data_IF_541902659742
#
_entry.id   IF_541902659742
#
_cell.length_a   1.000
_cell.length_b   1.000
_cell.length_c   1.000
_cell.angle_alpha   90.00
_cell.angle_beta   90.00
_cell.angle_gamma   90.00
#
_symmetry.space_group_name_H-M   'P 1'
#
loop_
_entity.id
_entity.type
_entity.pdbx_description
1 polymer ?
#
# COMPACT_ATOMS: atom_id res chain seq x y z
N UNK A 1 -31.48 -6.38 -19.76
CA UNK A 1 -30.32 -6.26 -18.50
C UNK A 1 -30.18 -7.69 -17.63
N UNK A 2 -29.22 -8.59 -17.95
CA UNK A 2 -28.93 -9.85 -17.55
C UNK A 2 -29.15 -9.63 -15.68
N UNK A 3 -29.88 -10.08 -15.61
CA UNK A 3 -30.44 -10.62 -13.74
C UNK A 3 -29.10 -11.07 -13.18
N UNK A 4 -28.48 -10.27 -12.13
CA UNK A 4 -27.54 -11.40 -11.32
C UNK A 4 -27.85 -11.89 -10.60
N UNK A 5 -27.58 -13.05 -10.41
CA UNK A 5 -28.08 -13.89 -9.17
C UNK A 5 -27.99 -13.23 -7.82
N UNK A 6 -29.29 -12.76 -6.96
CA UNK A 6 -29.18 -12.31 -5.60
C UNK A 6 -28.49 -13.20 -4.78
N UNK A 7 -27.17 -12.85 -4.49
CA UNK A 7 -26.15 -13.56 -3.13
C UNK A 7 -27.04 -12.95 -1.72
N UNK A 8 -27.38 -14.14 -0.92
CA UNK A 8 -28.01 -14.17 0.56
C UNK A 8 -27.41 -14.41 1.12
N UNK A 9 -26.45 -13.92 2.03
CA UNK A 9 -25.42 -14.34 2.71
C UNK A 9 -26.38 -15.56 3.82
N UNK A 10 -25.98 -16.45 4.27
CA UNK A 10 -26.45 -17.40 5.26
C UNK A 10 -26.24 -16.55 6.80
N UNK A 11 -27.89 -16.01 7.76
CA UNK A 11 -27.63 -16.25 8.81
C UNK A 11 -26.22 -16.50 9.76
N UNK A 12 -24.99 -15.93 10.29
CA UNK A 12 -24.24 -16.12 10.93
C UNK A 12 -23.00 -16.49 10.36
N UNK A 13 -22.79 -16.29 8.71
CA UNK A 13 -22.13 -16.36 7.62
C UNK A 13 -20.98 -15.14 8.21
N UNK A 14 -19.71 -15.40 8.23
CA UNK A 14 -18.42 -14.74 8.07
C UNK A 14 -18.79 -13.61 7.14
N UNK A 15 -18.51 -12.40 7.50
CA UNK A 15 -18.26 -11.41 6.87
C UNK A 15 -17.70 -11.10 5.10
N UNK A 16 -18.00 -10.40 4.24
CA UNK A 16 -17.47 -10.78 3.60
C UNK A 16 -16.04 -9.79 3.08
N UNK A 17 -16.04 -8.99 3.82
CA UNK A 17 -14.89 -7.73 3.62
C UNK A 17 -15.08 -7.05 5.31
N UNK A 18 -13.69 -6.95 6.00
CA UNK A 18 -13.13 -6.63 7.23
C UNK A 18 -12.78 -5.22 6.31
N UNK A 19 -12.86 -4.25 6.52
CA UNK A 19 -12.05 -2.52 7.03
C UNK A 19 -11.99 -2.47 7.76
N UNK A 20 -10.51 -2.16 7.74
CA UNK A 20 -9.37 -1.85 8.69
C UNK A 20 -8.77 -0.06 8.35
N UNK A 21 -9.73 0.35 9.48
CA UNK A 21 -9.66 2.05 9.11
C UNK A 21 -8.73 2.48 10.65
N UNK A 22 -7.32 2.95 10.23
CA UNK A 22 -6.44 3.36 11.50
C UNK A 22 -6.77 4.74 11.22
N UNK A 23 -6.65 5.33 12.35
CA UNK A 23 -6.97 6.74 12.71
C UNK A 23 -5.94 7.13 14.12
N UNK A 24 -5.27 8.69 14.08
CA UNK A 24 -4.57 9.66 14.77
C UNK A 24 -4.58 10.43 14.78
N UNK A 25 -5.20 11.41 15.79
CA UNK A 25 -5.31 13.20 15.79
C UNK A 25 -6.14 13.55 14.04
N UNK A 26 -6.87 12.46 13.80
CA UNK A 26 -7.94 13.38 12.86
C UNK A 26 -9.23 14.21 13.07
N UNK A 27 -9.03 15.26 12.58
CA UNK A 27 -10.38 15.65 12.08
C UNK A 27 -11.82 14.42 12.28
N UNK A 28 -12.80 14.84 13.28
CA UNK A 28 -13.76 14.14 13.07
C UNK A 28 -14.48 13.57 11.70
N UNK A 29 -14.99 14.76 11.16
CA UNK A 29 -15.49 14.78 10.09
C UNK A 29 -14.89 14.14 8.99
N UNK A 30 -13.60 14.50 8.87
CA UNK A 30 -12.66 13.08 7.99
C UNK A 30 -12.68 11.98 8.07
N UNK A 31 -13.15 11.35 9.14
CA UNK A 31 -12.98 10.33 9.81
C UNK A 31 -14.71 9.76 9.30
N UNK A 32 -15.50 10.39 9.77
CA UNK A 32 -16.83 10.12 9.32
C UNK A 32 -17.21 10.39 7.49
N UNK A 33 -16.55 10.76 6.96
CA UNK A 33 -16.59 10.81 5.60
C UNK A 33 -16.23 9.16 5.01
N UNK A 34 -15.14 8.95 5.55
CA UNK A 34 -14.24 7.60 5.47
C UNK A 34 -15.29 6.23 5.52
N UNK A 35 -15.90 6.49 7.20
CA UNK A 35 -16.88 5.76 7.28
C UNK A 35 -18.12 5.61 6.60
N UNK A 36 -18.77 6.54 6.27
CA UNK A 36 -19.75 6.58 5.76
C UNK A 36 -19.73 6.26 4.25
N UNK A 37 -18.59 6.77 3.65
CA UNK A 37 -18.16 6.05 1.97
C UNK A 37 -17.96 4.17 2.50
N UNK A 38 -17.66 3.70 3.32
CA UNK A 38 -17.57 2.63 3.63
C UNK A 38 -19.11 1.81 3.74
N UNK A 39 -20.17 2.28 4.41
CA UNK A 39 -21.68 2.29 5.07
C UNK A 39 -22.17 2.63 3.49
N UNK A 40 -21.82 3.78 2.87
CA UNK A 40 -22.99 3.59 1.22
C UNK A 40 -22.81 2.45 0.56
N UNK A 41 -21.84 1.45 0.89
CA UNK A 41 -21.62 0.13 -0.51
C UNK A 41 -23.03 -0.86 -0.59
N UNK A 42 -23.17 -1.21 -1.03
CA UNK A 42 -23.97 -2.95 -1.33
C UNK A 42 -23.83 -3.54 -0.54
N UNK A 43 -23.17 -3.98 0.39
CA UNK A 43 -22.76 -4.49 1.24
C UNK A 43 -23.80 -4.61 2.36
N UNK A 44 -24.40 -5.42 3.22
CA UNK A 44 -25.35 -5.64 4.36
C UNK A 44 -24.60 -5.48 5.44
N UNK A 45 -25.30 -5.33 6.56
CA UNK A 45 -24.38 -5.05 7.89
C UNK A 45 -23.66 -5.87 8.19
N UNK A 46 -24.50 -7.50 7.92
CA UNK A 46 -23.25 -8.54 7.83
C UNK A 46 -22.81 -8.96 7.30
N UNK A 47 -22.47 -8.58 6.32
CA UNK A 47 -21.29 -8.62 5.41
C UNK A 47 -19.99 -7.85 5.18
N UNK A 48 -20.64 -6.71 6.28
CA UNK A 48 -19.29 -5.93 6.36
C UNK A 48 -18.55 -5.73 7.98
N UNK A 49 -17.63 -5.79 7.66
CA UNK A 49 -16.98 -5.45 9.40
C UNK A 49 -16.06 -4.44 9.53
N UNK A 50 -16.13 -3.45 9.80
CA UNK A 50 -15.78 -1.79 10.03
C UNK A 50 -14.91 -1.78 11.21
N UNK A 51 -13.40 -1.73 11.31
CA UNK A 51 -12.44 -2.13 12.28
C UNK A 51 -11.88 -0.84 12.27
N UNK A 52 -12.42 0.45 13.26
CA UNK A 52 -11.60 1.44 13.66
C UNK A 52 -10.39 1.06 14.66
N UNK A 53 -9.59 1.37 14.29
CA UNK A 53 -8.31 1.18 15.34
C UNK A 53 -7.20 2.86 15.58
N UNK A 54 -8.29 3.96 16.92
CA UNK A 54 -7.55 4.81 17.04
C UNK A 54 -6.00 4.56 17.77
N UNK A 55 -5.03 4.88 17.23
CA UNK A 55 -3.50 4.87 17.52
C UNK A 55 -3.43 5.73 18.80
N UNK A 56 -4.16 6.55 19.71
CA UNK A 56 -3.84 7.38 20.69
C UNK A 56 -3.86 8.40 20.40
N UNK A 57 -5.20 8.93 19.76
CA UNK A 57 -5.46 10.17 19.34
C UNK A 57 -5.47 10.94 20.82
N UNK A 58 -5.08 12.15 20.83
CA UNK A 58 -5.33 13.32 22.45
C UNK A 58 -6.65 13.85 22.55
N UNK A 59 -7.99 13.75 21.46
CA UNK A 59 -8.99 13.53 21.69
C UNK A 59 -9.89 12.88 20.69
N UNK A 60 -10.33 11.59 21.60
CA UNK A 60 -10.90 10.36 21.07
C UNK A 60 -12.04 10.64 20.45
N UNK A 61 -11.87 10.17 18.86
CA UNK A 61 -13.45 10.32 17.83
C UNK A 61 -14.53 9.51 18.48
N UNK A 62 -14.77 9.06 19.59
CA UNK A 62 -15.69 7.50 19.88
C UNK A 62 -16.93 8.86 20.31
N UNK A 63 -17.35 9.51 20.91
CA UNK A 63 -18.13 10.64 21.41
C UNK A 63 -18.79 10.57 20.30
N UNK A 64 -18.26 11.53 19.19
CA UNK A 64 -18.54 11.78 17.89
C UNK A 64 -18.93 10.89 17.13
N UNK A 65 -18.75 9.16 17.11
CA UNK A 65 -19.26 8.21 16.37
C UNK A 65 -20.09 7.50 16.99
N UNK A 66 -20.82 8.10 18.00
CA UNK A 66 -22.14 7.89 18.98
C UNK A 66 -23.27 6.99 17.95
N UNK A 67 -23.62 7.30 17.10
CA UNK A 67 -24.64 7.30 16.35
C UNK A 67 -24.36 6.29 15.52
N UNK A 68 -23.11 6.08 15.13
CA UNK A 68 -22.49 4.80 13.94
C UNK A 68 -22.17 3.68 14.80
N UNK A 69 -21.67 3.82 16.15
CA UNK A 69 -20.69 3.07 16.95
C UNK A 69 -21.29 1.28 17.21
N UNK A 70 -22.77 1.30 16.82
CA UNK A 70 -23.39 -0.11 16.86
C UNK A 70 -22.95 -0.97 15.22
N UNK A 71 -22.45 0.14 14.11
CA UNK A 71 -21.93 -0.36 12.87
C UNK A 71 -20.18 -1.00 13.10
N UNK A 72 -19.42 -0.49 13.77
CA UNK A 72 -18.08 -0.55 14.13
C UNK A 72 -17.50 -1.21 15.05
N UNK A 73 -16.58 -1.65 14.68
CA UNK A 73 -15.79 -2.10 16.28
C UNK A 73 -14.74 -1.35 16.57
N UNK A 74 -14.93 -0.15 17.46
CA UNK A 74 -13.83 0.63 18.05
C UNK A 74 -12.95 0.11 19.14
N UNK A 75 -11.69 -0.01 18.50
CA UNK A 75 -10.47 -0.30 19.24
C UNK A 75 -9.50 1.11 20.09
N UNK A 76 -9.18 1.51 20.90
CA UNK A 76 -8.06 2.67 21.50
C UNK A 76 -6.98 1.66 21.43
N UNK A 77 -5.71 2.02 21.12
CA UNK A 77 -4.44 1.42 21.61
C UNK A 77 -3.54 2.63 21.81
N UNK A 78 -2.55 2.46 22.93
CA UNK A 78 -1.76 3.70 23.45
C UNK A 78 -0.93 3.94 21.46
N UNK A 79 -0.21 5.05 21.18
CA UNK A 79 0.09 5.66 20.14
C UNK A 79 1.65 4.58 19.61
N UNK A 80 1.14 3.93 18.49
CA UNK A 80 2.80 2.67 18.19
C UNK A 80 2.96 3.14 16.96
N UNK A 81 2.33 3.89 15.69
CA UNK A 81 2.24 3.81 14.86
C UNK A 81 1.46 3.19 13.82
N UNK A 82 1.34 3.36 12.39
CA UNK A 82 0.22 2.83 11.50
C UNK A 82 0.63 1.38 11.84
N UNK A 83 1.48 1.12 10.89
CA UNK A 83 1.88 -0.87 11.52
C UNK A 83 1.39 -1.22 12.44
N UNK A 84 1.40 -0.69 13.75
CA UNK A 84 0.79 -1.83 14.74
C UNK A 84 -0.60 -1.52 14.56
N UNK A 85 -1.19 -0.08 14.23
CA UNK A 85 -2.70 -0.24 13.96
C UNK A 85 -3.48 -1.17 13.20
N UNK A 86 -2.99 -1.26 11.97
CA UNK A 86 -3.11 -2.20 11.01
C UNK A 86 -2.79 -3.61 11.36
N UNK A 87 -1.84 -4.04 12.22
CA UNK A 87 -1.54 -5.56 12.59
C UNK A 87 -2.56 -5.73 13.80
N UNK A 88 -3.01 -4.50 14.72
CA UNK A 88 -4.10 -5.02 15.78
C UNK A 88 -5.48 -5.32 14.83
N UNK A 89 -6.15 -4.61 13.90
CA UNK A 89 -6.99 -4.57 13.01
C UNK A 89 -7.03 -6.11 12.17
N UNK A 90 -5.69 -6.25 11.56
CA UNK A 90 -5.70 -7.74 10.86
C UNK A 90 -6.09 -8.97 12.23
N UNK A 91 -5.64 -8.48 13.43
CA UNK A 91 -5.71 -9.75 14.23
C UNK A 91 -6.44 -9.75 14.57
N UNK A 92 -7.99 -9.02 14.57
CA UNK A 92 -9.71 -9.58 14.46
C UNK A 92 -10.56 -9.15 13.48
N UNK A 93 -9.97 -8.73 12.41
CA UNK A 93 -10.68 -9.22 11.37
C UNK A 93 -11.40 -10.79 10.60
N UNK A 94 -12.82 -10.45 10.30
CA UNK A 94 -12.85 -11.99 10.38
C UNK A 94 -13.19 -12.44 9.17
N UNK A 95 -13.52 -10.73 8.15
CA UNK A 95 -14.11 -10.74 6.74
C UNK A 95 -13.22 -12.04 6.03
N UNK A 96 -13.65 -12.60 5.02
CA UNK A 96 -13.15 -13.19 4.14
C UNK A 96 -12.18 -12.62 3.16
N UNK A 97 -12.25 -11.29 3.15
CA UNK A 97 -11.22 -9.82 2.39
C UNK A 97 -11.27 -9.16 3.68
N UNK A 98 -9.86 -8.07 3.27
CA UNK A 98 -9.25 -7.28 3.81
C UNK A 98 -9.10 -5.79 2.73
N UNK A 99 -9.83 -5.01 2.99
CA UNK A 99 -9.44 -3.55 2.86
C UNK A 99 -9.14 -2.95 3.99
N UNK A 100 -7.64 -2.34 3.51
CA UNK A 100 -7.40 -1.30 4.41
C UNK A 100 -7.72 0.22 4.10
N UNK A 101 -8.68 1.42 4.76
CA UNK A 101 -9.03 2.67 4.68
C UNK A 101 -7.97 3.50 5.54
N UNK A 102 -7.60 4.37 4.95
CA UNK A 102 -6.43 5.71 5.78
C UNK A 102 -8.02 6.47 6.39
N UNK A 103 -8.13 6.49 7.58
CA UNK A 103 -9.32 7.55 8.04
C UNK A 103 -9.43 9.17 7.29
N UNK A 104 -8.72 9.46 6.73
CA UNK A 104 -8.49 10.64 6.00
C UNK A 104 -9.27 10.45 4.73
N UNK A 105 -9.01 9.49 4.21
CA UNK A 105 -9.43 9.03 2.78
C UNK A 105 -10.76 8.30 2.51
N UNK A 106 -11.25 8.25 1.25
CA UNK A 106 -12.79 7.34 1.00
C UNK A 106 -12.32 6.22 0.12
N UNK A 107 -13.55 5.57 0.15
CA UNK A 107 -14.31 4.50 -1.23
C UNK A 107 -14.77 5.71 -2.32
N UNK A 108 -14.90 5.33 -3.58
CA UNK A 108 -15.57 5.99 -4.50
C UNK A 108 -15.96 5.05 -5.26
N UNK A 109 -17.42 4.44 -3.90
CA UNK A 109 -18.71 3.93 -4.72
C UNK A 109 -18.40 2.94 -5.86
N UNK A 110 -18.85 4.12 -7.20
CA UNK A 110 -19.25 3.24 -8.26
C UNK A 110 -17.62 2.29 -8.97
N UNK A 111 -16.25 2.64 -8.36
CA UNK A 111 -15.45 1.97 -8.60
C UNK A 111 -15.65 0.71 -7.73
N UNK A 112 -15.89 0.90 -6.57
CA UNK A 112 -15.38 -0.06 -5.13
C UNK A 112 -16.58 -1.10 -5.43
N UNK A 113 -18.12 -0.71 -6.04
CA UNK A 113 -18.52 -1.82 -6.25
C UNK A 113 -18.09 -2.77 -7.44
N UNK A 114 -17.50 -2.17 -8.43
CA UNK A 114 -17.07 -3.18 -9.37
C UNK A 114 -15.86 -4.28 -8.78
N UNK A 115 -14.84 -3.57 -8.00
CA UNK A 115 -14.25 -4.52 -6.85
C UNK A 115 -14.61 -5.61 -6.11
N UNK A 116 -15.98 -5.25 -5.87
CA UNK A 116 -17.38 -6.22 -4.50
C UNK A 116 -17.57 -7.13 -6.12
N UNK A 117 -17.84 -7.18 -6.97
CA UNK A 117 -18.57 -8.03 -8.25
C UNK A 117 -17.82 -8.90 -8.16
N UNK A 118 -16.17 -8.16 -8.28
CA UNK A 118 -14.87 -9.38 -8.81
C UNK A 118 -14.83 -10.04 -7.92
N UNK A 119 -15.08 -10.10 -6.91
CA UNK A 119 -14.72 -10.81 -5.29
C UNK A 119 -15.57 -11.92 -5.31
N UNK A 120 -16.82 -11.56 -5.52
CA UNK A 120 -18.62 -12.33 -5.97
C UNK A 120 -18.55 -13.06 -6.47
N UNK A 121 -18.18 -12.87 -7.80
CA UNK A 121 -18.47 -13.45 -9.60
C UNK A 121 -17.07 -14.09 -9.66
N UNK A 122 -15.61 -13.84 -9.65
CA UNK A 122 -15.00 -14.27 -9.75
C UNK A 122 -13.46 -14.80 -8.98
N UNK A 123 -14.08 -15.06 -8.11
CA UNK A 123 -13.38 -15.31 -6.84
C UNK A 123 -12.00 -15.04 -6.46
N UNK A 124 -11.32 -13.43 -6.90
CA UNK A 124 -10.36 -13.60 -7.23
C UNK A 124 -9.65 -13.50 -5.95
N UNK A 125 -8.65 -13.44 -5.71
CA UNK A 125 -7.42 -13.23 -4.24
C UNK A 125 -7.22 -12.02 -4.23
N UNK A 126 -7.47 -11.39 -5.18
CA UNK A 126 -6.35 -10.18 -4.89
C UNK A 126 -7.03 -8.90 -6.15
N UNK A 127 -7.86 -8.01 -5.36
CA UNK A 127 -8.19 -6.61 -6.68
C UNK A 127 -7.56 -5.71 -6.63
N UNK A 128 -6.55 -5.36 -7.73
CA UNK A 128 -5.66 -4.03 -7.70
C UNK A 128 -6.50 -3.07 -8.17
N UNK A 129 -6.56 -1.64 -7.90
CA UNK A 129 -7.43 -0.45 -8.54
C UNK A 129 -6.67 0.68 -8.43
N UNK A 130 -7.42 1.60 -8.95
CA UNK A 130 -6.70 2.69 -9.04
C UNK A 130 -7.67 4.02 -8.26
N UNK A 131 -6.52 4.67 -7.64
CA UNK A 131 -6.88 5.92 -7.16
C UNK A 131 -7.31 7.20 -7.88
N UNK A 132 -7.96 8.58 -7.27
CA UNK A 132 -7.63 9.62 -7.64
C UNK A 132 -7.49 10.89 -6.71
N UNK A 133 -7.14 11.48 -6.72
CA UNK A 133 -7.23 13.50 -5.71
C UNK A 133 -8.15 13.97 -6.27
N UNK A 134 -8.77 13.95 -7.14
CA UNK A 134 -9.61 14.52 -7.14
C UNK A 134 -10.97 13.45 -7.49
N UNK A 135 -12.04 14.51 -6.92
CA UNK A 135 -13.25 14.04 -6.82
C UNK A 135 -13.83 13.50 -8.03
N UNK A 136 -14.30 12.22 -8.07
CA UNK A 136 -15.35 11.62 -9.40
C UNK A 136 -16.27 11.35 -9.22
N UNK A 137 -17.41 11.26 -9.46
CA UNK A 137 -19.14 10.77 -9.38
C UNK A 137 -19.19 9.86 -10.16
N UNK A 138 -18.63 9.70 -11.52
CA UNK A 138 -19.21 8.41 -12.11
C UNK A 138 -17.90 7.78 -12.68
N UNK A 139 -17.78 6.87 -13.17
CA UNK A 139 -17.04 6.19 -14.21
C UNK A 139 -17.96 5.11 -14.95
N UNK A 140 -16.88 5.15 -16.33
CA UNK A 140 -17.67 4.17 -17.68
C UNK A 140 -17.63 3.03 -17.24
N UNK A 141 -17.44 1.99 -18.01
CA UNK A 141 -17.07 0.38 -17.56
C UNK A 141 -15.65 0.50 -17.66
N UNK A 142 -15.41 -0.23 -16.11
CA UNK A 142 -14.27 -0.37 -15.89
C UNK A 142 -13.52 -1.61 -16.52
N UNK A 143 -12.68 -1.74 -16.74
CA UNK A 143 -11.86 -2.64 -18.02
C UNK A 143 -10.88 -3.55 -16.60
N UNK A 144 -10.83 -4.82 -16.38
CA UNK A 144 -10.19 -5.46 -16.16
C UNK A 144 -9.03 -6.62 -16.68
N UNK A 145 -7.79 -6.81 -15.88
CA UNK A 145 -6.70 -7.58 -16.56
C UNK A 145 -6.87 -8.58 -15.90
N UNK A 146 -6.57 -9.88 -16.54
CA UNK A 146 -6.03 -11.05 -15.21
C UNK A 146 -7.66 -11.91 -15.71
N UNK A 147 -7.65 -13.15 -14.68
CA UNK A 147 -6.73 -13.07 -13.60
C UNK A 147 -5.32 -13.78 -13.85
N UNK A 148 -4.61 -13.08 -12.94
CA UNK A 148 -2.85 -13.24 -13.29
C UNK A 148 -2.25 -13.66 -11.55
N UNK A 149 -1.06 -14.29 -11.75
CA UNK A 149 -0.27 -14.32 -10.51
C UNK A 149 0.39 -13.17 -10.20
N UNK A 150 0.33 -13.15 -8.59
CA UNK A 150 1.38 -11.69 -8.32
C UNK A 150 2.25 -11.19 -8.80
N UNK A 151 3.07 -13.22 -8.95
CA UNK A 151 4.60 -13.02 -9.27
C UNK A 151 4.45 -12.29 -10.59
N UNK A 152 3.47 -12.38 -11.91
CA UNK A 152 2.84 -12.32 -13.10
C UNK A 152 3.34 -10.70 -13.03
N UNK A 153 1.72 -10.34 -11.85
CA UNK A 153 1.74 -8.76 -12.05
C UNK A 153 3.16 -8.12 -11.73
N UNK A 154 3.76 -8.22 -10.28
CA UNK A 154 5.07 -7.61 -9.87
C UNK A 154 5.77 -7.77 -10.94
N UNK A 155 6.51 -8.59 -11.92
CA UNK A 155 7.27 -8.85 -13.26
C UNK A 155 7.39 -7.60 -14.18
N UNK A 156 5.55 -6.98 -14.53
CA UNK A 156 5.43 -6.94 -15.12
C UNK A 156 4.70 -5.48 -15.23
N UNK A 157 4.54 -4.67 -14.11
CA UNK A 157 3.84 -3.71 -13.41
C UNK A 157 4.94 -3.16 -12.14
N UNK A 158 4.53 -1.64 -12.57
CA UNK A 158 5.75 -1.12 -11.63
C UNK A 158 4.30 -0.80 -9.84
N UNK A 159 5.26 -1.49 -9.14
CA UNK A 159 4.39 -1.49 -7.38
C UNK A 159 3.99 -0.49 -7.05
N UNK A 160 3.09 0.25 -6.87
CA UNK A 160 2.64 1.36 -5.98
C UNK A 160 2.32 0.24 -4.46
N UNK A 161 3.00 0.48 -3.21
CA UNK A 161 2.85 -0.08 -2.05
C UNK A 161 2.16 0.86 -1.11
N UNK A 162 0.82 1.02 -1.53
CA UNK A 162 -0.61 1.74 -0.84
C UNK A 162 -0.91 0.64 -0.48
N UNK A 163 -1.03 0.26 0.73
CA UNK A 163 -1.69 -0.81 1.27
C UNK A 163 -3.28 -0.44 1.47
N UNK A 164 -4.15 0.51 1.04
CA UNK A 164 -5.08 0.55 0.75
C UNK A 164 -5.58 0.60 -0.87
N UNK A 165 -4.60 -0.04 -1.81
CA UNK A 165 -4.46 0.06 -3.22
C UNK A 165 -5.00 -1.43 -3.51
N UNK A 166 -5.48 -1.77 -3.00
CA UNK A 166 -5.75 -3.23 -3.27
C UNK A 166 -7.09 -4.02 -2.19
N UNK A 167 -7.79 -4.82 -2.16
CA UNK A 167 -8.71 -5.63 -1.71
C UNK A 167 -8.01 -7.05 -1.87
N UNK A 168 -8.30 -7.82 -0.84
CA UNK A 168 -7.26 -8.96 -0.65
C UNK A 168 -7.86 -10.12 0.07
N UNK A 169 -8.18 -11.55 -0.17
CA UNK A 169 -8.32 -12.78 0.52
C UNK A 169 -7.20 -12.59 1.71
N UNK A 170 -7.94 -12.65 2.73
CA UNK A 170 -7.67 -13.05 4.20
C UNK A 170 -6.86 -14.17 4.05
N UNK A 171 -7.09 -14.93 4.32
CA UNK A 171 -6.11 -16.71 3.72
C UNK A 171 -5.45 -16.41 3.29
N UNK A 172 -4.78 -15.33 2.54
CA UNK A 172 -3.23 -14.62 1.73
C UNK A 172 -2.21 -14.09 3.02
N UNK A 173 -2.45 -13.88 3.94
CA UNK A 173 -1.99 -12.95 5.13
C UNK A 173 -1.15 -14.14 6.10
N UNK A 174 -1.67 -15.47 6.00
CA UNK A 174 -1.04 -16.24 6.90
C UNK A 174 -0.26 -15.60 8.17
N UNK A 175 0.95 -15.66 8.12
CA UNK A 175 1.67 -15.29 9.91
C UNK A 175 2.38 -13.61 8.90
N UNK A 176 1.83 -13.12 8.20
CA UNK A 176 2.68 -11.74 7.14
C UNK A 176 1.72 -10.89 8.38
N UNK A 177 2.82 -9.89 8.92
CA UNK A 177 2.22 -8.40 9.60
C UNK A 177 3.25 -7.13 9.07
N UNK A 178 2.68 -6.05 9.19
CA UNK A 178 3.13 -5.19 9.60
C UNK A 178 4.37 -4.93 9.91
N UNK A 179 5.67 -4.55 9.11
CA UNK A 179 6.79 -4.58 10.40
C UNK A 179 6.70 -2.94 11.44
N UNK A 180 6.80 -3.16 12.49
CA UNK A 180 6.96 -2.22 13.67
C UNK A 180 8.15 -1.43 13.50
N UNK A 181 7.82 -0.05 13.34
CA UNK A 181 8.47 0.36 14.17
C UNK A 181 9.22 1.71 12.79
N UNK A 182 8.93 1.35 11.46
CA UNK A 182 9.64 1.82 10.33
C UNK A 182 8.63 2.54 9.28
N UNK A 183 9.00 3.70 8.84
CA UNK A 183 8.10 4.27 8.36
C UNK A 183 7.56 3.80 6.91
N UNK A 184 7.79 2.80 6.48
CA UNK A 184 7.63 2.50 5.00
C UNK A 184 7.49 0.60 5.08
N UNK A 185 6.48 0.91 6.28
CA UNK A 185 6.03 -0.87 6.62
C UNK A 185 5.49 -1.64 5.21
N UNK A 186 4.70 -0.42 4.49
CA UNK A 186 4.21 -1.42 2.85
C UNK A 186 4.80 -1.38 1.81
N UNK A 187 5.98 -1.10 1.89
CA UNK A 187 6.95 -1.52 0.74
C UNK A 187 7.50 -2.52 1.12
N UNK A 188 7.82 -2.92 2.41
CA UNK A 188 7.83 -5.04 2.42
C UNK A 188 6.45 -5.91 2.66
N UNK A 189 5.05 -4.90 3.01
CA UNK A 189 4.32 -5.67 3.52
C UNK A 189 4.22 -6.33 1.77
N UNK A 190 3.14 -4.99 1.13
CA UNK A 190 2.80 -5.45 -0.37
C UNK A 190 3.53 -6.21 -0.70
N UNK A 191 4.85 -6.01 -1.72
CA UNK A 191 4.78 -7.20 -2.84
C UNK A 191 5.03 -8.82 -1.91
N UNK A 192 5.39 -8.70 -0.37
CA UNK A 192 5.19 -10.30 0.22
C UNK A 192 3.76 -10.54 -0.36
N UNK A 193 2.70 -9.86 0.48
CA UNK A 193 1.48 -10.35 0.20
C UNK A 193 1.23 -10.52 -1.26
N UNK A 194 1.27 -10.10 -2.11
CA UNK A 194 1.10 -10.25 -3.84
C UNK A 194 1.75 -11.21 -4.19
N UNK A 195 2.78 -11.75 -3.63
CA UNK A 195 3.31 -12.97 -4.15
C UNK A 195 2.50 -14.42 -3.89
N UNK A 196 1.86 -14.24 -2.94
CA UNK A 196 0.70 -15.47 -2.33
C UNK A 196 -0.38 -15.71 -3.47
N UNK A 197 -0.56 -14.50 -3.89
CA UNK A 197 -2.29 -14.38 -4.98
C UNK A 197 -1.65 -15.01 -6.28
N UNK A 198 -2.86 -16.00 -6.31
CA UNK A 198 -2.83 -16.96 -7.59
C UNK A 198 -3.51 -16.43 -8.46
N UNK A 199 -5.16 -15.82 -8.41
CA UNK A 199 -5.76 -14.69 -8.97
C UNK A 199 -6.03 -13.59 -8.51
N UNK A 200 -5.07 -13.00 -9.09
CA UNK A 200 -5.15 -11.05 -8.58
C UNK A 200 -5.51 -10.82 -10.19
N UNK A 201 -6.36 -9.92 -9.85
CA UNK A 201 -7.31 -8.77 -11.01
C UNK A 201 -6.89 -7.46 -10.78
N UNK A 202 -6.37 -6.91 -11.84
CA UNK A 202 -6.00 -5.22 -11.98
C UNK A 202 -7.18 -4.98 -12.95
N UNK A 203 -7.72 -3.66 -12.05
CA UNK A 203 -8.65 -3.24 -12.76
C UNK A 203 -8.28 -1.46 -12.75
N UNK A 204 -9.05 -1.03 -13.89
CA UNK A 204 -8.70 0.25 -13.79
C UNK A 204 -9.88 1.21 -13.48
N UNK A 205 -10.85 0.81 -12.43
CA UNK A 205 -11.64 1.16 -11.69
C UNK A 205 -11.27 2.39 -10.71
N UNK A 206 -11.31 3.38 -10.57
CA UNK A 206 -11.19 4.29 -9.83
C UNK A 206 -12.03 4.17 -8.18
N UNK A 207 -11.37 3.25 -7.10
CA UNK A 207 -12.13 2.54 -5.78
C UNK A 207 -11.67 3.53 -4.79
N UNK A 208 -10.87 4.31 -4.94
CA UNK A 208 -10.06 5.07 -3.75
C UNK A 208 -9.75 7.08 -3.98
N UNK A 209 -10.84 7.20 -3.34
CA UNK A 209 -9.95 8.77 -3.54
C UNK A 209 -8.90 9.12 -2.49
N UNK A 210 -7.99 9.33 -2.56
CA UNK A 210 -6.89 10.20 -2.17
C UNK A 210 -6.76 11.27 -1.72
N UNK A 211 -6.81 11.76 -0.48
CA UNK A 211 -7.22 13.20 0.10
C UNK A 211 -6.12 13.97 0.05
N UNK A 212 -5.86 14.74 -0.56
CA UNK A 212 -4.20 15.70 -0.40
C UNK A 212 -4.53 17.10 0.43
N UNK A 213 -3.76 16.33 1.84
CA UNK A 213 -3.76 17.63 2.65
C UNK A 213 -2.76 18.73 2.21
N UNK A 214 -3.42 20.20 2.81
CA UNK A 214 -2.40 20.87 2.66
C UNK A 214 -1.85 21.28 3.81
N UNK A 215 -0.26 20.67 4.35
CA UNK A 215 0.76 20.88 5.49
C UNK A 215 1.04 19.48 5.46
N UNK A 216 2.51 19.46 6.14
CA UNK A 216 3.24 18.23 6.62
C UNK A 216 1.70 17.34 7.10
N UNK A 217 1.43 16.00 6.50
CA UNK A 217 0.96 15.03 7.08
C UNK A 217 1.91 14.11 7.85
N UNK A 218 3.48 14.28 7.28
CA UNK A 218 4.63 13.65 7.91
C UNK A 218 5.35 14.20 8.67
N UNK A 219 6.21 13.50 9.52
CA UNK A 219 6.60 14.36 10.49
C UNK A 219 7.39 15.25 9.84
N UNK A 220 8.24 16.33 10.62
CA UNK A 220 8.78 17.46 10.50
C UNK A 220 10.04 17.11 9.40
N UNK A 221 9.87 17.49 8.11
CA UNK A 221 10.97 17.68 7.21
C UNK A 221 12.42 18.20 7.42
N UNK A 222 12.89 17.61 8.80
CA UNK A 222 14.60 17.97 8.87
C UNK A 222 15.01 16.52 8.66
N UNK A 223 16.60 17.21 8.84
CA UNK A 223 17.58 15.98 8.79
C UNK A 223 17.59 14.93 9.48
N UNK A 224 17.06 14.79 10.39
CA UNK A 224 16.80 13.57 11.37
C UNK A 224 16.07 12.46 10.77
N UNK A 225 14.19 13.10 10.58
CA UNK A 225 13.13 12.35 9.83
C UNK A 225 13.73 11.88 8.29
N UNK A 226 14.70 12.32 7.32
CA UNK A 226 15.07 11.95 6.17
C UNK A 226 16.35 11.10 6.36
N UNK A 227 17.00 10.84 7.49
CA UNK A 227 17.87 10.09 7.21
C UNK A 227 17.23 8.90 7.86
N UNK A 228 16.04 9.16 9.04
CA UNK A 228 15.45 7.83 9.38
C UNK A 228 14.96 7.10 8.10
N UNK A 229 14.30 7.67 7.24
CA UNK A 229 13.64 7.26 6.18
C UNK A 229 14.28 6.49 5.27
N UNK A 230 15.44 7.05 5.49
CA UNK A 230 16.67 6.02 4.50
C UNK A 230 17.13 4.72 4.89
N UNK A 231 17.46 4.66 6.36
CA UNK A 231 17.50 3.73 7.01
C UNK A 231 16.19 2.80 6.96
N UNK A 232 15.42 3.02 7.50
CA UNK A 232 13.78 2.70 7.32
C UNK A 232 14.12 1.86 5.69
N UNK A 233 14.69 2.13 4.95
CA UNK A 233 14.64 1.70 3.36
C UNK A 233 15.74 0.65 2.98
N UNK A 234 16.88 0.97 3.90
CA UNK A 234 17.43 -0.39 3.63
C UNK A 234 17.00 -1.64 4.79
N UNK A 235 16.39 -1.26 5.93
CA UNK A 235 15.88 -2.67 6.40
C UNK A 235 14.47 -3.43 5.69
N UNK A 236 14.13 -2.84 4.64
CA UNK A 236 13.20 -3.20 4.12
C UNK A 236 13.90 -3.98 2.52
N UNK A 237 15.14 -3.35 2.57
CA UNK A 237 15.54 -4.11 1.61
C UNK A 237 16.47 -5.17 1.65
N UNK A 238 16.91 -5.44 3.04
CA UNK A 238 17.29 -6.28 4.07
C UNK A 238 16.80 -7.57 4.02
N UNK A 239 15.34 -7.02 4.58
CA UNK A 239 14.14 -7.96 4.61
C UNK A 239 13.74 -8.47 3.44
N UNK A 240 13.69 -7.95 2.29
CA UNK A 240 13.22 -9.07 1.22
C UNK A 240 14.51 -9.20 0.61
N UNK A 241 15.51 -8.96 0.29
CA UNK A 241 16.43 -9.54 -0.03
C UNK A 241 16.82 -10.67 0.53
N UNK A 242 16.99 -10.84 2.13
CA UNK A 242 16.54 -12.29 2.75
C UNK A 242 16.10 -13.23 2.29
N UNK A 243 15.13 -13.17 1.57
CA UNK A 243 13.79 -14.02 1.40
C UNK A 243 14.05 -14.48 -0.20
N UNK A 244 14.59 -13.90 -0.61
CA UNK A 244 14.79 -14.28 -2.36
C UNK A 244 15.39 -15.47 -2.37
N UNK A 245 16.05 -16.37 -1.57
CA UNK A 245 16.77 -17.74 -1.98
C UNK A 245 16.07 -18.79 -1.65
N UNK A 246 14.72 -18.31 -0.46
CA UNK A 246 13.53 -19.13 0.21
C UNK A 246 12.79 -19.19 -1.24
N UNK A 247 12.49 -18.20 -2.31
CA UNK A 247 11.73 -18.61 -3.57
C UNK A 247 11.38 -18.83 -4.22
N UNK A 248 10.84 -19.60 -5.13
CA UNK A 248 10.32 -20.70 -6.47
C UNK A 248 11.45 -19.46 -7.70
N UNK A 249 11.54 -19.65 -8.97
CA UNK A 249 12.12 -19.04 -9.88
C UNK A 249 11.45 -17.31 -10.27
N UNK A 250 10.49 -18.18 -10.38
CA UNK A 250 9.52 -16.79 -10.94
C UNK A 250 9.12 -16.20 -10.10
N UNK A 251 8.83 -16.16 -8.56
CA UNK A 251 8.34 -15.00 -7.21
C UNK A 251 10.00 -14.15 -7.33
N UNK A 252 10.92 -15.71 -7.01
CA UNK A 252 12.51 -14.42 -6.90
C UNK A 252 12.52 -13.50 -8.15
N UNK A 253 12.25 -13.44 -9.48
CA UNK A 253 12.01 -12.50 -10.17
C UNK A 253 11.48 -11.46 -10.13
N UNK A 254 10.21 -11.76 -9.40
CA UNK A 254 9.09 -10.71 -9.12
C UNK A 254 9.53 -9.93 -7.98
N UNK A 255 10.41 -10.31 -7.09
CA UNK A 255 10.38 -9.89 -5.70
C UNK A 255 12.29 -9.11 -6.54
N UNK A 256 12.58 -9.82 -6.64
CA UNK A 256 14.39 -8.99 -7.47
C UNK A 256 14.00 -7.39 -7.79
N UNK A 257 12.89 -7.70 -8.70
CA UNK A 257 12.90 -6.64 -9.73
C UNK A 257 11.97 -5.76 -8.39
N UNK A 258 11.68 -5.70 -7.66
CA UNK A 258 11.21 -5.18 -6.81
C UNK A 258 12.26 -4.31 -5.71
N UNK A 259 13.09 -5.22 -5.25
CA UNK A 259 14.58 -4.94 -4.91
C UNK A 259 15.00 -4.04 -5.60
N UNK A 260 15.71 -3.97 -6.79
CA UNK A 260 15.91 -3.08 -7.76
C UNK A 260 15.61 -2.06 -7.70
N UNK A 261 14.35 -1.55 -8.03
CA UNK A 261 13.43 -0.68 -7.54
C UNK A 261 13.56 0.31 -6.88
N UNK A 262 13.47 -0.28 -5.63
CA UNK A 262 13.71 0.16 -4.23
C UNK A 262 14.93 0.65 -3.98
N UNK A 263 16.16 -0.39 -4.44
CA UNK A 263 17.72 0.29 -4.83
C UNK A 263 17.63 1.27 -5.57
N UNK A 264 17.27 1.84 -6.46
CA UNK A 264 17.23 3.04 -7.51
C UNK A 264 16.33 3.90 -6.07
N UNK A 265 14.91 3.94 -5.61
CA UNK A 265 14.72 4.72 -4.85
C UNK A 265 15.62 5.26 -3.77
N UNK A 266 16.37 4.57 -3.03
CA UNK A 266 16.82 4.78 -1.76
C UNK A 266 18.34 5.64 -2.28
N UNK A 267 18.58 5.53 -3.73
CA UNK A 267 19.64 6.58 -3.87
C UNK A 267 19.43 7.74 -4.76
N UNK A 268 17.79 7.75 -5.30
CA UNK A 268 17.32 9.06 -5.30
C UNK A 268 16.95 9.71 -4.06
N UNK A 269 16.62 9.10 -3.36
CA UNK A 269 16.08 10.00 -2.03
C UNK A 269 17.54 10.85 -1.64
N UNK A 270 18.29 9.53 -1.72
CA UNK A 270 19.66 10.28 -0.98
C UNK A 270 19.94 11.44 -2.07
N UNK A 271 20.04 11.58 -3.52
CA UNK A 271 20.08 12.83 -4.09
C UNK A 271 19.49 14.01 -3.79
N UNK A 272 17.96 13.72 -3.60
CA UNK A 272 16.91 14.44 -3.56
C UNK A 272 17.22 15.63 -1.96
N UNK A 273 17.33 14.53 -1.15
CA UNK A 273 17.35 14.81 0.52
C UNK A 273 18.95 15.67 0.58
N UNK A 274 19.85 15.40 0.13
CA UNK A 274 20.92 15.68 0.39
C UNK A 274 21.96 16.72 -0.33
N UNK A 275 21.47 16.20 -2.10
CA UNK A 275 22.53 16.94 -3.30
C UNK A 275 24.17 16.66 -2.81
N UNK A 276 24.56 15.45 -2.18
CA UNK A 276 25.42 15.83 -1.92
C UNK A 276 26.39 14.27 -2.39
N UNK A 277 27.79 14.95 -3.08
CA UNK A 277 28.55 13.46 -3.64
C UNK A 277 29.09 12.86 -2.64
N UNK A 278 28.92 13.21 -1.47
CA UNK A 278 29.63 12.48 -0.21
C UNK A 278 28.33 11.90 0.03
N UNK A 279 27.70 11.85 0.59
CA UNK A 279 26.21 11.38 1.13
C UNK A 279 25.74 10.15 -0.15
N UNK A 280 26.46 10.06 -1.48
CA UNK A 280 25.87 9.42 -2.33
C UNK A 280 26.83 8.50 -2.33
N UNK A 281 28.15 8.52 -2.28
CA UNK A 281 29.05 7.52 -2.33
C UNK A 281 28.97 6.47 -0.72
N UNK A 282 28.77 7.22 0.12
CA UNK A 282 28.35 6.49 1.51
C UNK A 282 27.12 5.59 1.31
N UNK A 283 26.05 5.97 0.68
CA UNK A 283 25.12 5.18 0.18
C UNK A 283 25.67 4.11 -0.85
N UNK A 284 26.45 4.66 -2.03
CA UNK A 284 26.53 3.18 -2.68
C UNK A 284 27.69 2.17 -1.63
N UNK A 285 28.44 2.47 -0.88
CA UNK A 285 29.02 2.20 0.02
C UNK A 285 28.53 1.07 0.79
N UNK A 286 27.31 1.70 1.26
CA UNK A 286 26.17 0.76 2.65
C UNK A 286 25.57 -0.68 0.86
N UNK A 287 25.16 -0.12 -0.17
CA UNK A 287 24.22 -0.70 -0.89
C UNK A 287 25.89 -1.94 -1.59
N UNK A 288 26.34 -2.11 -1.64
CA UNK A 288 27.91 -2.71 -2.11
C UNK A 288 27.89 -3.84 -1.08
N UNK A 289 27.89 -3.53 0.07
CA UNK A 289 28.20 -4.15 1.30
C UNK A 289 27.25 -5.65 1.67
N UNK A 290 25.74 -4.61 0.27
CA UNK A 290 24.54 -5.81 1.11
C UNK A 290 24.79 -6.53 -0.61
N UNK A 291 25.16 -6.64 -1.42
CA UNK A 291 25.49 -7.22 -2.75
C UNK A 291 24.30 -6.03 -3.89
N UNK A 292 23.84 -4.84 -3.37
CA UNK A 292 22.76 -4.44 -4.16
C UNK A 292 23.27 -3.39 -5.18
N UNK A 293 24.72 -3.08 -4.97
CA UNK A 293 25.03 -2.53 -5.93
C UNK A 293 26.51 -2.87 -6.47
N UNK A 294 27.24 -2.90 -7.81
CA UNK A 294 26.39 -2.30 -8.98
C UNK A 294 24.82 -2.52 -8.89
N UNK A 295 23.63 -1.20 -9.35
CA UNK A 295 22.38 -1.72 -10.51
C UNK A 295 22.58 -2.57 -11.60
N UNK A 296 21.63 -4.03 -11.52
CA UNK A 296 21.60 -4.72 -12.17
C UNK A 296 21.22 -3.62 -13.66
N UNK A 297 21.77 -4.00 -14.70
CA UNK A 297 21.02 -3.57 -15.49
C UNK A 297 19.71 -4.08 -16.53
N UNK A 298 19.07 -4.04 -16.01
CA UNK A 298 17.56 -4.67 -16.01
C UNK A 298 16.52 -3.55 -17.40
N UNK A 299 15.83 -4.19 -17.98
CA UNK A 299 15.07 -3.97 -19.03
C UNK A 299 13.60 -3.54 -18.28
N UNK A 300 13.34 -3.11 -17.05
CA UNK A 300 12.02 -2.89 -16.46
C UNK A 300 11.59 -1.63 -16.56
N UNK A 301 12.12 -0.83 -17.07
CA UNK A 301 11.57 0.29 -17.52
C UNK A 301 12.42 1.06 -18.00
N UNK A 302 12.32 2.34 -19.11
CA UNK A 302 13.66 3.18 -19.68
C UNK A 302 14.14 4.08 -18.44
N UNK A 303 13.29 4.26 -17.72
CA UNK A 303 13.40 5.10 -16.86
C UNK A 303 14.75 4.28 -16.00
N UNK A 304 14.31 3.05 -15.17
CA UNK A 304 15.22 2.33 -14.73
C UNK A 304 16.28 2.34 -15.22
N UNK A 305 16.65 2.00 -16.60
CA UNK A 305 17.46 0.91 -16.95
C UNK A 305 18.34 2.80 -17.33
N UNK A 306 18.17 3.89 -17.79
CA UNK A 306 18.80 4.57 -18.01
C UNK A 306 19.28 5.18 -16.84
N UNK A 307 18.46 5.65 -15.40
CA UNK A 307 19.33 5.41 -13.79
C UNK A 307 20.01 4.75 -13.68
N UNK A 308 20.46 3.39 -14.04
CA UNK A 308 21.16 2.25 -13.65
C UNK A 308 22.47 2.39 -14.46
N UNK A 309 22.28 2.84 -15.67
CA UNK A 309 23.87 2.82 -16.67
C UNK A 309 24.33 3.74 -16.33
N UNK A 310 23.52 5.14 -15.73
CA UNK A 310 24.39 6.43 -15.02
C UNK A 310 24.73 5.91 -13.99
N UNK A 311 24.06 5.60 -12.87
CA UNK A 311 24.69 5.26 -11.75
C UNK A 311 25.83 4.79 -11.43
N UNK A 312 26.43 3.31 -12.16
CA UNK A 312 27.11 2.56 -12.20
C UNK A 312 28.52 3.43 -12.93
N UNK A 313 28.06 4.61 -13.16
CA UNK A 313 29.66 5.29 -13.82
C UNK A 313 30.02 6.15 -13.14
N UNK A 314 31.01 7.21 -12.94
CA UNK A 314 31.42 8.05 -12.25
C UNK A 314 30.72 9.68 -12.89
N UNK A 315 30.81 9.69 -14.21
CA UNK A 315 30.13 10.61 -14.78
C UNK A 315 28.65 11.52 -14.59
N UNK A 316 27.84 9.98 -14.79
CA UNK A 316 26.66 9.82 -14.84
C UNK A 316 25.90 10.31 -13.63
N UNK A 317 26.84 9.58 -12.40
CA UNK A 317 26.50 9.96 -11.33
C UNK A 317 26.43 11.50 -10.79
N UNK A 318 27.58 12.33 -11.27
CA UNK A 318 27.35 14.15 -11.20
C UNK A 318 26.48 14.17 -12.19
N UNK A 319 25.98 13.45 -13.65
CA UNK A 319 24.84 14.43 -13.80
C UNK A 319 23.32 13.71 -13.14
N UNK A 320 23.52 13.06 -12.44
CA UNK A 320 22.43 12.76 -11.75
C UNK A 320 22.07 13.78 -10.41
N UNK A 321 23.26 13.97 -9.86
CA UNK A 321 23.53 14.31 -8.44
C UNK A 321 22.85 16.01 -8.81
N UNK A 322 23.10 16.30 -10.42
CA UNK A 322 22.30 18.08 -10.21
C UNK A 322 21.40 18.02 -11.10
N UNK A 323 20.64 16.81 -11.76
CA UNK A 323 19.63 16.59 -12.66
C UNK A 323 18.95 16.43 -11.61
N UNK A 324 18.56 15.17 -10.98
CA UNK A 324 17.20 14.58 -10.44
C UNK A 324 16.65 15.78 -9.32
N UNK A 325 17.45 16.40 -8.55
CA UNK A 325 16.99 17.85 -7.51
C UNK A 325 16.12 18.79 -8.74
N UNK A 326 16.00 18.71 -9.81
CA UNK A 326 15.20 19.77 -10.83
C UNK A 326 14.12 18.93 -11.53
N UNK A 327 13.91 17.75 -11.28
CA UNK A 327 12.81 17.06 -11.97
C UNK A 327 11.92 16.42 -11.12
N UNK A 328 12.80 16.34 -9.62
CA UNK A 328 11.64 15.80 -8.40
C UNK A 328 11.58 17.42 -7.71
N UNK A 329 10.58 17.63 -7.87
CA UNK A 329 9.88 18.96 -6.72
C UNK A 329 8.40 18.48 -6.44
#
# INVERSE_FOLDING_TARGET
MPTHPSYTPAHGAQPLVSFIVPTYNLPVDMLRESLDSIMDLSLTQEEREIIVIDDGSINSPLAALADVIDQIIYIRQPNKGAAVARNTGLGIAKGRYIQFVDGDDRLVRSGYEHCLDTIRFQEADMVVFRSSAKEQESMGTASDRGPMSGSDYLRHNNLRSCVWGYLFRRSLLGNLRFHEGITREDEEFTPQLMLRAEQLVDTDAVSYYYRKREGPVMEADDNRAKARRLDDLLTVLDTLTERLDRLPADDRAALQRRVDQLTMDYLVNIITYTRSARHLERGLLRLRRRGLYPLPTKHYTNKYRLFATMMNNKAGRKVLLYSIPLVVR
#
